data_IF_999356498769
#
_entry.id   IF_999356498769
#
_cell.length_a   1.000
_cell.length_b   1.000
_cell.length_c   1.000
_cell.angle_alpha   90.00
_cell.angle_beta   90.00
_cell.angle_gamma   90.00
#
_symmetry.space_group_name_H-M   'P 1'
#
loop_
_entity.id
_entity.type
_entity.pdbx_description
1 polymer ?
#
# COMPACT_ATOMS: atom_id res chain seq x y z
N UNK A 1 6.57 5.45 -8.73
CA UNK A 1 7.20 6.51 -7.42
C UNK A 1 7.22 5.71 -6.34
N UNK A 2 6.01 4.75 -6.59
CA UNK A 2 5.99 3.58 -5.53
C UNK A 2 6.37 2.58 -5.17
N UNK A 3 7.21 2.79 -6.42
CA UNK A 3 8.56 1.52 -7.30
C UNK A 3 9.73 1.77 -6.89
N UNK A 4 9.84 3.09 -6.66
CA UNK A 4 11.15 3.55 -5.88
C UNK A 4 11.05 3.55 -4.67
N UNK A 5 10.62 3.45 -3.71
CA UNK A 5 10.44 3.43 -2.20
C UNK A 5 10.16 2.16 -2.28
N UNK A 6 10.03 0.91 -2.94
CA UNK A 6 10.53 -0.59 -2.80
C UNK A 6 11.50 -0.76 -3.15
N UNK A 7 12.26 -0.32 -3.78
CA UNK A 7 13.45 -0.76 -4.07
C UNK A 7 14.70 -0.16 -3.12
N UNK A 8 14.47 1.12 -2.64
CA UNK A 8 15.06 2.16 -1.11
C UNK A 8 15.24 1.09 -0.16
N UNK A 9 13.44 0.95 0.10
CA UNK A 9 13.59 -0.14 1.37
C UNK A 9 13.73 -1.50 1.34
N UNK A 10 14.01 -2.24 -0.05
CA UNK A 10 14.29 -3.34 -0.10
C UNK A 10 15.94 -3.34 -0.27
N UNK A 11 16.35 -2.31 -0.23
CA UNK A 11 18.33 -1.92 -0.34
C UNK A 11 18.60 -1.94 1.45
N UNK A 12 17.97 -0.88 2.17
CA UNK A 12 17.95 -1.18 3.46
C UNK A 12 17.86 -2.42 4.41
N UNK A 13 16.60 -2.90 4.05
CA UNK A 13 16.30 -3.99 4.71
C UNK A 13 17.11 -5.23 4.05
N UNK A 14 17.70 -5.07 3.31
CA UNK A 14 18.56 -6.38 2.45
C UNK A 14 17.70 -7.28 1.52
N UNK A 15 16.63 -6.73 1.45
CA UNK A 15 16.17 -8.06 0.85
C UNK A 15 16.01 -8.06 -0.99
N UNK A 16 16.70 -9.46 -1.14
CA UNK A 16 16.69 -9.70 -2.46
C UNK A 16 15.81 -8.84 -3.68
N UNK A 17 16.25 -8.52 -5.10
CA UNK A 17 15.23 -7.91 -5.51
C UNK A 17 14.65 -9.27 -6.12
N UNK A 18 15.30 -10.30 -6.65
CA UNK A 18 14.54 -11.81 -7.11
C UNK A 18 13.21 -11.90 -6.27
N UNK A 19 13.30 -11.62 -4.56
CA UNK A 19 12.17 -11.60 -4.01
C UNK A 19 10.72 -10.86 -3.91
N UNK A 20 11.01 -9.46 -4.72
CA UNK A 20 10.45 -8.70 -5.42
C UNK A 20 9.26 -9.16 -6.67
N UNK A 21 10.05 -9.94 -7.48
CA UNK A 21 9.35 -10.06 -8.51
C UNK A 21 7.98 -10.59 -8.47
N UNK A 22 7.37 -10.87 -7.62
CA UNK A 22 5.73 -10.89 -6.90
C UNK A 22 4.91 -9.72 -7.13
N UNK A 23 5.62 -8.68 -6.63
CA UNK A 23 5.11 -7.72 -6.57
C UNK A 23 5.25 -6.71 -7.90
N UNK A 24 5.81 -6.87 -8.57
CA UNK A 24 6.23 -6.42 -9.86
C UNK A 24 4.86 -7.12 -10.63
N UNK A 25 4.74 -8.07 -10.44
CA UNK A 25 3.47 -9.06 -10.84
C UNK A 25 2.24 -8.55 -10.56
N UNK A 26 1.90 -7.85 -9.56
CA UNK A 26 1.15 -7.62 -8.90
C UNK A 26 0.61 -8.79 -7.71
N UNK A 27 1.42 -9.36 -7.38
CA UNK A 27 1.04 -10.56 -6.53
C UNK A 27 1.10 -9.81 -5.43
N UNK A 28 0.42 -11.04 -4.09
CA UNK A 28 0.27 -10.53 -2.91
C UNK A 28 1.45 -11.17 -2.41
N UNK A 29 2.39 -10.63 -1.42
CA UNK A 29 4.04 -11.19 -1.07
C UNK A 29 3.03 -12.24 0.25
N UNK A 30 3.90 -13.18 0.34
CA UNK A 30 3.57 -14.59 1.54
C UNK A 30 4.97 -14.43 2.06
N UNK A 31 6.39 -13.71 1.75
CA UNK A 31 7.30 -13.72 2.75
C UNK A 31 6.89 -12.69 3.60
N UNK A 32 7.37 -12.53 5.05
CA UNK A 32 7.68 -11.46 5.90
C UNK A 32 8.39 -10.89 5.10
N UNK A 33 9.64 -10.79 4.85
CA UNK A 33 10.96 -9.58 4.58
C UNK A 33 10.04 -8.87 3.21
N UNK A 34 9.34 -9.42 2.24
CA UNK A 34 8.57 -8.53 1.04
C UNK A 34 7.53 -8.05 1.90
N UNK A 35 6.62 -8.35 2.77
CA UNK A 35 5.57 -7.65 3.18
C UNK A 35 6.09 -6.41 4.22
N UNK A 36 7.42 -6.32 4.89
CA UNK A 36 7.88 -5.38 5.51
C UNK A 36 8.46 -4.54 4.59
N UNK A 37 9.01 -4.95 3.39
CA UNK A 37 9.34 -3.47 2.48
C UNK A 37 8.19 -3.13 2.06
N UNK A 38 7.19 -3.59 1.91
CA UNK A 38 5.49 -2.70 1.53
C UNK A 38 5.50 -1.77 2.90
N UNK A 39 5.48 -2.53 4.28
CA UNK A 39 5.06 -1.79 5.08
C UNK A 39 6.36 -0.22 5.32
N UNK A 40 7.49 -0.26 4.46
CA UNK A 40 8.92 0.12 4.34
C UNK A 40 7.91 1.41 3.77
N UNK A 41 7.82 0.86 2.33
CA UNK A 41 7.66 2.22 1.64
C UNK A 41 6.19 2.71 2.03
N UNK A 42 4.70 2.09 2.39
CA UNK A 42 3.83 3.15 2.71
C UNK A 42 3.81 4.02 4.31
N UNK A 43 4.94 3.35 4.63
CA UNK A 43 5.34 4.34 5.89
C UNK A 43 5.85 5.21 5.02
N UNK A 44 6.99 5.35 4.39
CA UNK A 44 7.75 6.48 3.75
C UNK A 44 6.63 7.29 3.21
N UNK A 45 5.73 7.17 2.29
CA UNK A 45 4.93 7.95 1.51
C UNK A 45 3.76 8.33 2.93
N UNK A 46 3.62 7.78 3.68
CA UNK A 46 2.66 8.21 4.81
C UNK A 46 1.39 7.35 4.93
N UNK A 47 1.08 6.79 3.99
CA UNK A 47 -0.53 6.17 4.38
C UNK A 47 -0.03 5.09 5.05
N UNK A 48 0.29 4.86 5.65
CA UNK A 48 0.64 3.56 7.04
C UNK A 48 1.27 5.01 8.43
N UNK A 49 1.33 4.21 9.48
CA UNK A 49 1.71 5.45 10.01
C UNK A 49 2.20 4.82 10.98
N UNK A 50 3.11 5.36 12.06
CA UNK A 50 4.29 4.56 13.31
C UNK A 50 3.86 3.23 13.75
N UNK A 51 2.41 3.35 13.83
CA UNK A 51 1.35 2.39 14.60
C UNK A 51 1.57 0.88 13.86
N UNK A 52 1.57 0.74 13.04
CA UNK A 52 1.61 0.17 11.54
C UNK A 52 0.51 0.10 10.93
N UNK A 53 -0.87 1.28 11.33
CA UNK A 53 -2.13 1.25 10.65
C UNK A 53 -1.86 2.38 9.36
N UNK A 54 -3.52 1.75 8.91
CA UNK A 54 -3.48 2.64 7.40
C UNK A 54 -3.99 4.21 7.93
N UNK A 55 -3.60 5.27 7.48
CA UNK A 55 -3.63 6.27 8.30
C UNK A 55 -5.03 6.66 6.74
N UNK A 56 -6.03 7.06 7.03
CA UNK A 56 -7.14 7.21 5.59
C UNK A 56 -7.05 8.70 5.48
N UNK A 57 -6.42 9.64 6.26
CA UNK A 57 -6.73 10.54 5.89
C UNK A 57 -5.27 11.46 5.06
N UNK A 58 -4.58 10.61 5.05
CA UNK A 58 -3.15 10.13 4.06
C UNK A 58 -3.68 9.72 3.12
N UNK A 59 -4.61 8.16 2.60
CA UNK A 59 -5.63 7.97 1.58
C UNK A 59 -6.05 8.77 0.89
N UNK A 60 -6.84 10.07 1.56
CA UNK A 60 -7.43 10.97 0.83
C UNK A 60 -6.25 11.56 0.13
N UNK A 61 -5.56 12.70 1.13
CA UNK A 61 -4.34 13.61 0.06
C UNK A 61 -3.47 12.52 -1.14
N UNK A 62 -3.70 11.05 -1.12
CA UNK A 62 -3.39 10.51 -1.96
C UNK A 62 -4.14 10.26 -3.22
N UNK A 63 -5.24 10.64 -2.54
CA UNK A 63 -6.19 10.59 -4.09
C UNK A 63 -6.77 11.79 -4.35
N UNK A 64 -6.30 12.82 -3.42
CA UNK A 64 -6.51 14.12 -4.10
C UNK A 64 -4.94 14.69 -5.03
N UNK A 65 -4.13 13.92 -4.92
CA UNK A 65 -2.45 13.70 -6.27
C UNK A 65 -2.96 13.06 -7.51
N UNK A 66 -4.04 12.09 -7.12
CA UNK A 66 -4.16 11.20 -8.18
C UNK A 66 -5.57 12.36 -9.34
N UNK A 67 -6.20 12.98 -8.72
CA UNK A 67 -7.35 13.51 -8.93
C UNK A 67 -7.25 13.71 -10.31
N UNK A 68 -6.12 14.17 -11.26
CA UNK A 68 -5.18 14.96 -11.82
C UNK A 68 -6.95 15.65 -13.06
N UNK A 69 -7.56 16.94 -12.15
CA UNK A 69 -8.03 17.67 -12.61
C UNK A 69 -9.72 16.82 -13.15
N UNK A 70 -10.35 15.62 -12.61
CA UNK A 70 -11.11 15.07 -12.72
C UNK A 70 -11.74 14.47 -11.31
N UNK A 71 -12.87 15.20 -11.19
CA UNK A 71 -13.36 15.41 -9.58
C UNK A 71 -13.91 14.02 -9.10
N UNK A 72 -14.33 13.12 -10.40
CA UNK A 72 -14.84 11.97 -10.48
C UNK A 72 -13.64 10.61 -10.23
N UNK A 73 -12.47 11.22 -9.90
CA UNK A 73 -11.55 10.06 -9.96
C UNK A 73 -11.53 10.70 -8.73
N UNK A 74 -11.11 12.00 -8.06
CA UNK A 74 -10.98 12.09 -6.68
C UNK A 74 -11.94 11.02 -5.85
N UNK A 75 -13.25 11.40 -6.26
CA UNK A 75 -14.33 10.76 -5.28
C UNK A 75 -14.11 9.38 -5.36
N UNK A 76 -13.70 8.60 -6.74
CA UNK A 76 -13.66 7.49 -6.79
C UNK A 76 -12.11 6.68 -5.55
N UNK A 77 -11.30 7.51 -5.45
CA UNK A 77 -9.90 7.21 -4.81
C UNK A 77 -10.59 7.62 -3.82
N UNK A 78 -10.91 8.42 -3.00
CA UNK A 78 -11.60 8.69 -1.30
C UNK A 78 -12.74 6.80 -1.24
N UNK A 79 -13.19 6.67 -2.47
CA UNK A 79 -14.89 5.62 -1.97
C UNK A 79 -13.20 4.28 -1.95
N UNK A 80 -11.98 4.24 -2.84
CA UNK A 80 -11.07 2.72 -2.48
C UNK A 80 -10.02 3.07 -1.06
N UNK A 81 -10.08 4.76 -0.41
CA UNK A 81 -9.11 4.51 0.41
C UNK A 81 -10.24 3.99 1.76
N UNK A 82 -11.60 4.68 1.93
CA UNK A 82 -12.66 3.96 2.71
C UNK A 82 -12.99 2.65 3.11
N UNK A 83 -12.91 1.79 1.44
CA UNK A 83 -12.83 0.48 1.69
C UNK A 83 -11.78 -0.30 2.29
N UNK A 84 -10.78 0.22 1.86
CA UNK A 84 -9.35 -0.02 2.57
C UNK A 84 -8.82 0.10 3.75
N UNK A 85 -9.86 1.41 4.18
CA UNK A 85 -9.52 1.86 5.61
C UNK A 85 -10.12 0.39 6.71
N UNK A 86 -10.72 -0.72 6.20
CA UNK A 86 -11.21 -1.87 7.12
C UNK A 86 -9.62 -2.69 7.33
N UNK A 87 -8.98 -3.01 6.24
CA UNK A 87 -7.56 -3.58 6.66
C UNK A 87 -6.96 -3.24 8.19
N UNK A 88 -7.61 -1.91 9.38
CA UNK A 88 -7.35 -1.76 10.35
C UNK A 88 -7.84 -2.53 11.56
N UNK A 89 -9.13 -3.36 10.73
CA UNK A 89 -9.96 -4.15 11.84
C UNK A 89 -9.39 -5.57 12.14
N UNK A 90 -8.14 -5.80 10.84
CA UNK A 90 -7.97 -7.20 10.18
C UNK A 90 -6.81 -7.36 11.67
N UNK A 91 -6.94 -8.73 12.06
CA UNK A 91 -6.00 -9.14 13.17
C UNK A 91 -4.52 -9.25 12.25
N UNK A 92 -3.77 -9.05 13.12
CA UNK A 92 -2.18 -8.66 12.46
C UNK A 92 -1.42 -9.42 13.57
N UNK A 93 -0.02 -9.88 13.52
CA UNK A 93 0.90 -10.87 14.41
C UNK A 93 2.28 -9.77 14.83
N UNK A 94 2.68 -8.69 13.37
CA UNK A 94 3.31 -7.74 14.07
C UNK A 94 3.36 -6.42 14.98
N UNK A 95 2.34 -6.53 15.02
CA UNK A 95 1.57 -4.99 15.68
C UNK A 95 2.27 -3.25 15.00
N UNK A 96 3.08 -2.83 15.48
CA UNK A 96 3.89 -1.73 15.06
C UNK A 96 4.59 -2.13 13.38
N UNK A 97 4.73 -3.40 13.28
CA UNK A 97 6.12 -3.47 12.17
C UNK A 97 5.04 -2.92 10.99
N UNK A 98 3.52 -3.53 10.66
CA UNK A 98 3.04 -3.43 10.43
C UNK A 98 2.90 -4.03 9.06
N UNK A 99 3.73 -5.12 8.82
CA UNK A 99 4.27 -5.94 7.68
C UNK A 99 3.42 -6.81 7.24
N UNK A 100 2.34 -7.10 7.79
CA UNK A 100 1.24 -8.11 8.29
C UNK A 100 0.15 -6.76 7.12
N UNK A 101 -0.62 -5.65 7.72
CA UNK A 101 -1.22 -5.16 7.37
C UNK A 101 -1.43 -4.27 5.85
N UNK A 102 0.56 -4.17 5.85
CA UNK A 102 1.09 -3.17 4.55
C UNK A 102 0.56 -4.68 3.51
N UNK A 103 0.56 -5.59 3.31
CA UNK A 103 0.25 -7.02 2.61
C UNK A 103 -1.57 -6.79 2.37
N UNK A 104 -2.15 -6.90 3.40
CA UNK A 104 -3.79 -6.50 3.44
C UNK A 104 -3.62 -5.43 2.22
N UNK A 105 -3.46 -4.34 2.80
CA UNK A 105 -3.48 -3.22 2.49
C UNK A 105 -3.15 -3.15 1.06
N UNK A 106 -1.94 -3.91 0.63
CA UNK A 106 -1.84 -3.96 -1.18
C UNK A 106 -2.84 -5.00 -1.57
N UNK A 107 -3.12 -6.28 -0.96
CA UNK A 107 -4.21 -7.07 -1.38
C UNK A 107 -5.65 -5.81 -1.36
N UNK A 108 -6.22 -5.31 -0.63
CA UNK A 108 -7.60 -4.29 -0.83
C UNK A 108 -6.71 -3.49 -2.15
N UNK A 109 -5.55 -2.60 -2.29
CA UNK A 109 -5.90 -2.07 -3.49
C UNK A 109 -5.47 -2.97 -4.42
N UNK A 110 -5.00 -3.90 -5.12
CA UNK A 110 -5.51 -4.85 -5.79
C UNK A 110 -6.59 -5.17 -6.71
N UNK A 111 -7.17 -5.74 -5.56
CA UNK A 111 -8.84 -5.95 -5.62
C UNK A 111 -9.54 -4.65 -6.09
N UNK A 112 -9.69 -3.46 -5.45
CA UNK A 112 -10.46 -2.50 -5.73
C UNK A 112 -10.62 -1.76 -6.40
N UNK A 113 -8.58 -0.70 -6.40
CA UNK A 113 -8.29 0.28 -7.49
C UNK A 113 -8.89 0.05 -8.82
N UNK A 114 -8.77 -0.95 -9.59
CA UNK A 114 -9.27 -1.37 -10.89
C UNK A 114 -11.08 -0.83 -11.04
N UNK A 115 -11.23 -1.31 -10.24
CA UNK A 115 -12.65 -1.03 -10.27
C UNK A 115 -13.17 0.06 -10.33
N UNK A 116 -12.02 0.90 -9.77
CA UNK A 116 -12.55 2.53 -10.01
C UNK A 116 -11.66 3.11 -10.91
N UNK A 117 -11.63 2.88 -11.67
CA UNK A 117 -10.32 3.39 -12.90
C UNK A 117 -8.81 3.47 -12.79
N UNK A 118 -8.59 3.27 -11.53
CA UNK A 118 -6.95 3.27 -11.26
C UNK A 118 -6.13 1.90 -11.95
N UNK A 119 -5.14 2.34 -12.56
CA UNK A 119 -4.50 1.06 -13.07
C UNK A 119 -3.23 0.92 -11.89
N UNK A 120 -2.67 -0.04 -11.80
CA UNK A 120 -1.93 -0.66 -11.32
C UNK A 120 -0.60 -1.35 -11.84
N UNK A 121 0.79 -0.49 -11.76
CA UNK A 121 1.66 -1.01 -12.40
C UNK A 121 2.45 -0.91 -11.40
#
# INVERSE_FOLDING_TARGET
>A
MFEEHIKKCAADLKVDEADLSGLHKLEVPTKTEVKCVLACAYKTIGTMNDEGKYDIKKGYEFAKVMEDGDPKRLENGKKVADICSAVNDEPVTDGEKGCDRAALMFKCMLEHAPKYGFKLE
#
